data_IF_130330966949
#
_entry.id   IF_130330966949
#
_cell.length_a   1.000
_cell.length_b   1.000
_cell.length_c   1.000
_cell.angle_alpha   90.00
_cell.angle_beta   90.00
_cell.angle_gamma   90.00
#
_symmetry.space_group_name_H-M   'P 1'
#
loop_
_entity.id
_entity.type
_entity.pdbx_description
1 polymer ?
#
# COMPACT_ATOMS: atom_id res chain seq x y z
N UNK A 1 -36.41 46.00 -1.02
CA UNK A 1 -35.29 46.27 -1.45
C UNK A 1 -34.59 45.27 -0.72
N UNK A 2 -33.93 44.48 -1.65
CA UNK A 2 -33.07 43.16 -1.70
C UNK A 2 -31.82 43.67 -0.70
N UNK A 3 -31.35 42.96 -0.10
CA UNK A 3 -30.27 42.94 0.88
C UNK A 3 -29.02 42.27 -0.01
N UNK A 4 -27.79 42.92 -0.28
CA UNK A 4 -26.37 42.37 -0.69
C UNK A 4 -26.14 41.04 0.26
N UNK A 5 -25.59 39.78 -0.28
CA UNK A 5 -25.45 38.61 -0.35
C UNK A 5 -24.12 38.24 -0.59
N UNK A 6 -22.84 38.70 0.30
CA UNK A 6 -21.98 38.44 -0.93
C UNK A 6 -21.63 37.14 -1.70
N UNK A 7 -21.42 36.33 -2.56
CA UNK A 7 -20.65 35.65 -3.29
C UNK A 7 -19.66 34.73 -2.22
N UNK A 8 -19.63 33.67 -1.94
CA UNK A 8 -18.32 32.60 -1.32
C UNK A 8 -17.32 32.52 -2.68
N UNK A 9 -16.49 33.18 -2.67
CA UNK A 9 -14.98 32.63 -2.82
C UNK A 9 -14.79 31.12 -3.14
N UNK A 10 -14.13 31.12 -4.45
CA UNK A 10 -13.48 29.35 -4.19
C UNK A 10 -12.25 29.09 -5.17
N UNK A 11 -11.62 29.19 -3.37
CA UNK A 11 -10.45 28.39 -3.03
C UNK A 11 -10.38 27.09 -2.72
N UNK A 12 -10.42 26.43 -3.31
CA UNK A 12 -10.91 24.89 -3.61
C UNK A 12 -9.92 23.64 -3.79
N UNK A 13 -8.14 24.03 -2.91
CA UNK A 13 -8.02 22.47 -2.84
C UNK A 13 -7.71 21.69 -1.84
N UNK A 14 -8.03 22.70 -0.50
CA UNK A 14 -7.33 22.69 0.93
C UNK A 14 -8.62 21.19 1.31
N UNK A 15 -9.71 21.08 1.43
CA UNK A 15 -11.06 19.95 1.40
C UNK A 15 -10.92 18.76 1.17
N UNK A 16 -10.09 18.41 0.24
CA UNK A 16 -9.83 16.99 -0.27
C UNK A 16 -8.43 16.51 0.52
N UNK A 17 -7.69 16.98 0.96
CA UNK A 17 -6.96 16.71 1.47
C UNK A 17 -7.00 15.69 3.40
N UNK A 18 -8.58 16.81 3.99
CA UNK A 18 -8.72 16.32 5.08
C UNK A 18 -9.76 14.99 5.41
N UNK A 19 -10.35 14.62 4.09
CA UNK A 19 -11.22 13.33 3.61
C UNK A 19 -10.21 12.50 3.37
N UNK A 20 -9.17 12.35 2.78
CA UNK A 20 -8.60 11.19 2.96
C UNK A 20 -7.63 10.29 4.33
N UNK A 21 -7.28 11.88 4.78
CA UNK A 21 -6.57 11.16 5.94
C UNK A 21 -7.90 10.85 7.13
N UNK A 22 -9.19 11.18 7.35
CA UNK A 22 -10.52 10.77 8.08
C UNK A 22 -9.92 9.64 7.82
N UNK A 23 -10.51 8.65 6.29
CA UNK A 23 -10.58 7.47 6.25
C UNK A 23 -9.16 6.43 6.76
N UNK A 24 -8.55 7.27 6.38
CA UNK A 24 -6.62 6.80 7.09
C UNK A 24 -6.53 6.76 8.59
N UNK A 25 -7.12 7.52 9.21
CA UNK A 25 -7.33 7.61 10.71
C UNK A 25 -8.19 6.69 11.53
N UNK A 26 -9.03 6.40 10.45
CA UNK A 26 -9.83 5.34 10.76
C UNK A 26 -9.99 3.98 10.68
N UNK A 27 -8.99 3.41 9.59
CA UNK A 27 -7.92 2.48 9.78
C UNK A 27 -7.13 2.31 10.64
N UNK A 28 -6.32 2.73 10.79
CA UNK A 28 -5.48 2.92 11.93
C UNK A 28 -5.70 2.53 13.08
N UNK A 29 -7.15 3.10 13.84
CA UNK A 29 -7.54 2.70 14.55
C UNK A 29 -8.95 1.43 14.75
N UNK A 30 -8.91 1.48 13.62
CA UNK A 30 -9.62 -0.06 13.55
C UNK A 30 -8.90 -1.52 13.03
N UNK A 31 -7.95 -1.10 12.50
CA UNK A 31 -6.98 -2.25 12.82
C UNK A 31 -6.03 -3.15 13.85
N UNK A 32 -6.41 -2.28 14.61
CA UNK A 32 -5.54 -2.31 16.25
C UNK A 32 -4.29 -1.76 16.66
N UNK A 33 -3.84 -0.82 16.02
CA UNK A 33 -2.59 0.04 16.92
C UNK A 33 -0.83 0.08 16.32
N UNK A 34 -0.38 0.77 15.80
CA UNK A 34 0.86 0.94 15.88
C UNK A 34 1.55 0.23 14.67
N UNK A 35 1.60 -1.02 14.43
CA UNK A 35 2.13 -2.17 13.66
C UNK A 35 1.90 -1.82 12.16
N UNK A 36 0.43 -1.60 12.38
CA UNK A 36 -0.08 -1.65 10.69
C UNK A 36 0.07 -0.27 9.94
N UNK A 37 0.04 0.44 10.98
CA UNK A 37 0.80 1.96 10.42
C UNK A 37 1.97 2.23 10.34
N UNK A 38 2.55 1.43 10.73
CA UNK A 38 4.44 1.39 10.53
C UNK A 38 4.62 0.67 9.05
N UNK A 39 4.31 -0.55 8.80
CA UNK A 39 4.32 -1.16 7.78
C UNK A 39 3.68 -0.40 6.63
N UNK A 40 2.54 0.11 7.01
CA UNK A 40 1.82 0.74 5.46
C UNK A 40 2.46 1.92 5.06
N UNK A 41 2.86 3.23 6.20
CA UNK A 41 3.80 3.91 5.51
C UNK A 41 5.39 3.54 4.85
N UNK A 42 5.68 2.83 5.41
CA UNK A 42 7.11 2.10 4.78
C UNK A 42 7.22 1.87 3.63
N UNK A 43 5.63 0.95 3.41
CA UNK A 43 5.58 0.49 2.01
C UNK A 43 5.04 2.00 1.14
N UNK A 44 4.17 2.29 1.23
CA UNK A 44 3.97 3.76 0.67
C UNK A 44 5.31 4.55 0.28
N UNK A 45 6.07 4.74 1.14
CA UNK A 45 7.50 5.63 1.11
C UNK A 45 8.29 4.99 0.30
N UNK A 46 8.50 3.37 0.06
CA UNK A 46 9.32 2.88 -0.84
C UNK A 46 8.67 2.43 -2.23
N UNK A 47 7.60 2.26 -2.60
CA UNK A 47 6.77 2.36 -3.47
C UNK A 47 6.68 3.86 -4.06
N UNK A 48 6.03 4.97 -3.70
CA UNK A 48 6.81 6.23 -4.37
C UNK A 48 8.43 6.48 -4.81
N UNK A 49 9.36 6.01 -3.91
CA UNK A 49 10.66 6.04 -4.26
C UNK A 49 11.27 5.60 -5.54
N UNK A 50 10.38 3.61 -6.02
CA UNK A 50 10.34 2.96 -6.60
C UNK A 50 9.79 3.72 -8.42
N UNK A 51 8.37 4.03 -8.08
CA UNK A 51 7.82 5.19 -8.96
C UNK A 51 8.26 5.90 -9.54
N UNK A 52 9.47 6.63 -8.69
CA UNK A 52 10.51 7.85 -9.10
C UNK A 52 11.70 7.19 -9.51
N UNK A 53 11.83 6.57 -9.49
CA UNK A 53 12.80 5.37 -9.97
C UNK A 53 12.40 4.67 -11.81
N UNK A 54 10.81 4.66 -11.70
CA UNK A 54 10.52 4.45 -13.47
C UNK A 54 10.55 5.96 -14.00
N UNK A 55 10.61 6.88 -13.50
CA UNK A 55 10.20 8.40 -14.09
C UNK A 55 9.33 8.67 -13.95
N UNK A 56 7.98 8.47 -13.22
CA UNK A 56 6.47 8.57 -12.93
C UNK A 56 6.88 9.83 -12.17
N UNK A 57 5.85 10.82 -12.88
CA UNK A 57 5.73 12.12 -12.14
C UNK A 57 4.20 12.89 -12.23
N UNK A 58 3.21 11.86 -12.73
CA UNK A 58 1.97 12.05 -13.04
C UNK A 58 1.42 12.17 -10.88
N UNK A 59 1.04 13.29 -10.75
CA UNK A 59 1.00 13.38 -9.08
C UNK A 59 -0.56 12.50 -8.72
N UNK A 60 -1.21 12.36 -9.62
CA UNK A 60 -2.65 11.87 -9.75
C UNK A 60 -2.00 10.26 -9.61
N UNK A 61 -1.38 9.53 -10.18
CA UNK A 61 -0.46 8.19 -10.14
C UNK A 61 0.23 7.90 -8.25
N UNK A 62 0.94 9.01 -8.15
CA UNK A 62 1.77 9.19 -6.90
C UNK A 62 0.77 9.31 -5.86
N UNK A 63 -0.26 9.58 -6.33
CA UNK A 63 -1.48 9.81 -4.78
C UNK A 63 -1.80 8.73 -4.60
N UNK A 64 -2.60 8.29 -5.85
CA UNK A 64 -3.66 6.69 -5.90
C UNK A 64 -2.51 5.63 -5.33
N UNK A 65 -1.43 5.56 -5.99
CA UNK A 65 -0.23 4.48 -5.49
C UNK A 65 -0.13 4.81 -3.56
N UNK A 66 0.27 5.75 -3.25
CA UNK A 66 0.16 6.05 -1.94
C UNK A 66 -1.18 5.67 -1.26
N UNK A 67 -2.08 6.13 -1.51
CA UNK A 67 -3.53 5.65 -1.09
C UNK A 67 -3.65 4.09 -1.18
N UNK A 68 -3.08 3.64 -2.48
CA UNK A 68 -3.47 1.84 -2.45
C UNK A 68 -2.72 1.00 -1.78
N UNK A 69 -0.99 2.06 -1.25
CA UNK A 69 -0.58 1.16 -0.49
C UNK A 69 -1.34 0.80 0.84
N UNK A 70 -1.54 2.20 1.36
CA UNK A 70 -2.01 2.79 2.93
C UNK A 70 -2.92 1.60 3.28
N UNK A 71 -4.19 1.57 1.76
CA UNK A 71 -5.11 0.24 2.05
C UNK A 71 -5.25 -0.98 1.35
N UNK A 72 -4.26 -1.37 0.94
CA UNK A 72 -4.18 -2.77 0.43
C UNK A 72 -5.25 -4.13 1.38
N UNK A 73 -5.02 -4.15 2.32
CA UNK A 73 -5.00 -4.96 3.53
C UNK A 73 -6.73 -4.59 3.71
N UNK A 74 -7.28 -3.93 3.75
CA UNK A 74 -8.59 -2.96 4.33
C UNK A 74 -9.85 -4.26 4.17
N UNK A 75 -9.37 -5.41 3.26
CA UNK A 75 -10.69 -6.33 3.52
C UNK A 75 -10.35 -6.80 4.46
N UNK A 76 -9.22 -7.29 5.10
CA UNK A 76 -9.41 -7.94 6.47
C UNK A 76 -10.23 -7.62 7.68
N UNK A 77 -10.81 -6.46 7.58
CA UNK A 77 -11.71 -6.12 8.30
C UNK A 77 -12.98 -7.00 8.57
N UNK A 78 -13.43 -7.44 7.35
CA UNK A 78 -14.37 -8.68 7.42
C UNK A 78 -14.39 -9.82 8.18
N UNK A 79 -13.36 -9.71 7.97
CA UNK A 79 -12.80 -11.61 8.29
C UNK A 79 -12.51 -12.04 9.80
N UNK A 80 -12.65 -13.12 9.87
CA UNK A 80 -12.57 -14.19 11.00
C UNK A 80 -11.59 -13.84 11.99
N UNK A 81 -11.33 -13.07 12.99
CA UNK A 81 -10.43 -13.05 13.55
C UNK A 81 -9.48 -14.24 14.63
N UNK A 82 -10.46 -15.74 14.30
CA UNK A 82 -9.85 -16.37 14.82
C UNK A 82 -8.69 -17.29 13.30
N UNK A 83 -8.69 -17.05 12.20
CA UNK A 83 -8.38 -17.10 10.94
C UNK A 83 -7.11 -15.94 10.90
N UNK A 84 -7.52 -15.18 11.12
CA UNK A 84 -6.12 -13.18 10.92
C UNK A 84 -5.11 -13.94 12.20
N UNK A 85 -5.48 -14.43 13.47
CA UNK A 85 -4.62 -14.44 14.94
C UNK A 85 -4.26 -16.00 14.78
N UNK A 86 -4.35 -16.88 13.84
CA UNK A 86 -4.02 -18.31 13.69
C UNK A 86 -2.67 -18.16 14.22
N UNK A 87 -2.24 -19.19 15.06
CA UNK A 87 -0.45 -19.38 15.61
C UNK A 87 -0.29 -21.08 14.84
N UNK A 88 -0.43 -20.75 13.34
CA UNK A 88 0.57 -22.07 12.53
C UNK A 88 -0.16 -21.61 10.92
N UNK A 89 0.08 -22.85 10.48
CA UNK A 89 -0.26 -22.75 9.38
C UNK A 89 -1.89 -22.88 8.92
N UNK A 90 -2.10 -22.02 7.50
CA UNK A 90 -3.50 -22.13 7.84
C UNK A 90 -4.06 -23.06 6.58
N UNK A 91 -5.27 -23.87 6.95
CA UNK A 91 -5.79 -25.03 6.09
C UNK A 91 -6.18 -24.40 4.56
N UNK A 92 -6.58 -25.55 3.80
CA UNK A 92 -6.69 -24.66 2.13
C UNK A 92 -7.93 -24.07 2.21
N UNK A 93 -9.42 -24.00 2.39
CA UNK A 93 -10.21 -23.56 3.11
C UNK A 93 -9.47 -22.00 3.41
N UNK A 94 -8.86 -22.32 4.82
CA UNK A 94 -8.30 -20.55 5.64
C UNK A 94 -7.86 -19.89 4.43
N UNK A 95 -7.17 -20.62 3.71
CA UNK A 95 -6.24 -19.83 2.63
C UNK A 95 -6.93 -19.08 1.14
N UNK A 96 -8.41 -19.76 1.36
CA UNK A 96 -9.25 -19.05 0.19
C UNK A 96 -9.69 -17.71 0.96
N UNK A 97 -10.79 -18.14 2.03
CA UNK A 97 -11.20 -17.21 2.52
C UNK A 97 -9.70 -15.78 2.55
N UNK A 98 -8.35 -15.90 2.83
CA UNK A 98 -8.01 -14.51 2.98
C UNK A 98 -7.85 -14.46 1.50
N UNK A 99 -7.97 -15.34 0.52
CA UNK A 99 -7.49 -14.82 -0.74
C UNK A 99 -8.71 -13.71 -1.45
N UNK A 100 -9.76 -13.85 -0.64
CA UNK A 100 -11.31 -12.52 -1.00
C UNK A 100 -10.54 -11.84 -0.51
N UNK A 101 -9.47 -11.26 0.38
CA UNK A 101 -9.47 -9.54 1.03
C UNK A 101 -9.30 -8.76 -0.50
N UNK A 102 -8.38 -9.00 -1.38
CA UNK A 102 -8.02 -7.64 -2.59
C UNK A 102 -9.31 -7.92 -2.92
N UNK A 103 -10.07 -8.59 -3.02
CA UNK A 103 -11.70 -8.20 -4.14
C UNK A 103 -12.65 -7.29 -2.98
N UNK A 104 -13.04 -7.61 -1.45
CA UNK A 104 -13.28 -7.35 -0.36
C UNK A 104 -12.77 -5.96 -0.49
N UNK A 105 -11.83 -5.82 -0.24
CA UNK A 105 -10.99 -4.62 -0.03
C UNK A 105 -11.29 -3.25 -1.14
N UNK A 106 -11.11 -3.93 -2.37
CA UNK A 106 -11.70 -3.46 -3.94
C UNK A 106 -13.32 -2.82 -3.54
N UNK A 107 -14.18 -3.97 -3.32
CA UNK A 107 -15.85 -3.37 -3.42
C UNK A 107 -15.94 -2.57 -1.99
N UNK A 108 -15.36 -2.12 -1.28
CA UNK A 108 -15.33 -1.01 -0.08
C UNK A 108 -14.84 -0.21 -0.48
N UNK A 109 -13.80 0.54 -1.36
CA UNK A 109 -13.32 1.47 -1.69
C UNK A 109 -13.68 1.73 -3.09
N UNK A 110 -13.77 1.09 -3.83
CA UNK A 110 -14.12 1.50 -5.53
C UNK A 110 -15.33 2.70 -5.59
N UNK A 111 -16.19 2.46 -4.48
CA UNK A 111 -17.41 3.27 -4.75
C UNK A 111 -16.73 4.64 -4.87
N UNK A 112 -15.96 5.15 -3.51
CA UNK A 112 -15.47 6.37 -3.92
C UNK A 112 -14.75 6.81 -4.87
N UNK A 113 -15.34 7.68 -5.58
CA UNK A 113 -14.69 8.30 -7.34
C UNK A 113 -13.05 8.44 -7.16
N UNK A 114 -12.78 9.29 -6.52
CA UNK A 114 -11.46 9.44 -5.78
C UNK A 114 -9.90 8.30 -5.00
N UNK A 115 -10.81 7.26 -4.90
CA UNK A 115 -10.26 6.22 -4.73
C UNK A 115 -10.55 4.82 -5.35
N UNK A 116 -11.05 5.37 -7.00
CA UNK A 116 -11.02 4.08 -7.86
C UNK A 116 -9.55 3.42 -8.32
N UNK A 117 -8.62 4.26 -8.48
CA UNK A 117 -7.39 3.88 -9.27
C UNK A 117 -6.95 3.28 -8.12
N UNK A 118 -6.89 4.04 -6.97
CA UNK A 118 -5.95 2.94 -5.34
C UNK A 118 -6.96 1.79 -5.34
N UNK A 119 -8.00 1.71 -5.59
CA UNK A 119 -8.97 0.30 -5.46
C UNK A 119 -8.23 -0.48 -6.55
N UNK A 120 -7.31 -0.34 -7.55
CA UNK A 120 -6.97 -1.82 -8.21
C UNK A 120 -5.98 -2.23 -7.56
N UNK A 121 -5.13 -1.36 -7.20
CA UNK A 121 -3.90 -1.56 -6.25
C UNK A 121 -4.46 -2.90 -5.04
N UNK A 122 -5.37 -2.68 -4.28
CA UNK A 122 -5.64 -3.04 -3.43
C UNK A 122 -6.44 -4.55 -4.12
N UNK A 123 -7.08 -4.58 -5.04
CA UNK A 123 -7.18 -5.83 -5.94
C UNK A 123 -6.53 -6.54 -6.56
N UNK A 124 -5.06 -6.16 -7.20
CA UNK A 124 -4.08 -6.85 -7.80
C UNK A 124 -3.20 -6.73 -7.63
N UNK A 125 -2.85 -6.20 -6.34
CA UNK A 125 -1.35 -6.52 -5.50
C UNK A 125 -0.85 -7.85 -5.11
N UNK A 126 -1.62 -9.05 -5.16
CA UNK A 126 -1.31 -10.18 -5.16
C UNK A 126 -1.31 -10.96 -6.42
N UNK A 127 -1.36 -10.10 -7.89
CA UNK A 127 -1.46 -10.58 -8.89
C UNK A 127 0.14 -10.92 -9.05
N UNK A 128 0.70 -12.17 -10.19
CA UNK A 128 2.04 -12.21 -10.48
C UNK A 128 2.42 -11.93 -11.63
N UNK A 129 4.09 -11.53 -11.76
CA UNK A 129 4.09 -11.10 -13.49
C UNK A 129 3.72 -12.18 -14.36
N UNK A 130 3.82 -13.42 -13.90
CA UNK A 130 3.87 -14.89 -14.63
C UNK A 130 2.28 -15.78 -14.61
N UNK A 131 1.52 -14.57 -14.21
CA UNK A 131 0.05 -15.07 -14.59
C UNK A 131 -0.29 -16.23 -13.10
N UNK A 132 0.85 -16.66 -12.08
CA UNK A 132 0.06 -17.65 -11.00
C UNK A 132 -0.66 -16.64 -10.15
N UNK A 133 -0.86 -15.75 -9.71
CA UNK A 133 -1.18 -15.04 -9.06
C UNK A 133 -3.21 -14.64 -8.81
N UNK A 134 -3.25 -13.75 -7.59
CA UNK A 134 -4.76 -14.04 -7.25
C UNK A 134 -5.11 -12.43 -7.19
N UNK A 135 -6.40 -12.29 -7.62
CA UNK A 135 -7.68 -13.58 -7.81
C UNK A 135 -8.39 -13.66 -9.20
N UNK A 136 -7.53 -12.90 -10.42
CA UNK A 136 -8.00 -13.11 -11.72
C UNK A 136 -6.78 -13.95 -12.59
N UNK A 137 -5.30 -13.81 -11.47
CA UNK A 137 -4.55 -14.29 -12.76
C UNK A 137 -3.98 -13.72 -13.81
N UNK A 138 -4.28 -12.28 -13.75
CA UNK A 138 -3.91 -11.54 -14.63
C UNK A 138 -1.93 -11.67 -14.59
N UNK A 139 -1.66 -11.38 -16.00
CA UNK A 139 -0.18 -11.93 -16.41
C UNK A 139 0.48 -10.32 -17.09
N UNK A 140 1.74 -9.56 -16.69
CA UNK A 140 2.55 -8.66 -17.42
C UNK A 140 1.68 -7.48 -17.24
N UNK A 141 1.53 -6.87 -18.19
CA UNK A 141 0.87 -5.92 -18.71
C UNK A 141 -0.08 -5.56 -18.20
N UNK A 142 -1.28 -6.84 -18.19
CA UNK A 142 -2.94 -6.90 -17.54
C UNK A 142 -2.94 -6.55 -16.41
N UNK A 143 -1.64 -6.48 -15.41
CA UNK A 143 -1.82 -6.04 -14.22
C UNK A 143 -1.48 -4.40 -13.93
N UNK A 144 -2.07 -3.37 -13.25
CA UNK A 144 -1.92 -2.25 -13.69
C UNK A 144 -0.45 -1.87 -12.84
N UNK A 145 0.48 -0.98 -13.54
CA UNK A 145 1.90 -0.65 -13.08
C UNK A 145 2.14 -0.20 -11.76
N UNK A 146 0.85 0.58 -11.31
CA UNK A 146 1.43 0.85 -9.79
C UNK A 146 0.78 -0.36 -8.87
N UNK A 147 0.41 -1.41 -8.99
CA UNK A 147 -0.01 -2.70 -8.22
C UNK A 147 1.63 -3.55 -8.50
N UNK A 148 1.70 -3.32 -9.50
CA UNK A 148 3.75 -4.27 -9.84
C UNK A 148 4.24 -3.68 -9.05
N UNK A 149 4.52 -1.86 -8.96
CA UNK A 149 4.95 -1.52 -7.79
C UNK A 149 4.77 -2.04 -6.78
N UNK A 150 4.07 -1.88 -5.90
CA UNK A 150 3.05 -2.20 -5.17
C UNK A 150 3.51 -3.42 -4.50
N UNK A 151 3.40 -4.17 -5.31
CA UNK A 151 3.76 -5.99 -4.95
C UNK A 151 5.20 -6.11 -4.59
N UNK A 152 5.74 -5.61 -5.12
CA UNK A 152 7.68 -5.80 -5.16
C UNK A 152 7.95 -5.18 -3.80
N UNK A 153 7.43 -3.66 -3.29
CA UNK A 153 7.60 -3.32 -1.88
C UNK A 153 7.23 -3.86 -0.77
N UNK A 154 5.69 -5.01 -0.94
CA UNK A 154 5.02 -5.49 -0.10
C UNK A 154 6.13 -6.50 0.42
N UNK A 155 6.27 -7.24 -0.64
CA UNK A 155 7.09 -8.31 -0.53
C UNK A 155 8.59 -8.11 0.06
N UNK A 156 9.30 -6.73 -0.53
CA UNK A 156 10.64 -6.63 0.13
C UNK A 156 10.23 -5.90 2.05
N UNK A 157 9.56 -5.42 2.10
CA UNK A 157 9.06 -5.07 4.01
C UNK A 157 8.59 -6.63 4.14
N UNK A 158 7.82 -7.15 3.68
CA UNK A 158 7.33 -8.14 4.32
C UNK A 158 8.45 -9.39 4.66
N UNK A 159 9.70 -9.13 3.54
CA UNK A 159 11.00 -9.87 4.04
C UNK A 159 11.73 -9.39 5.31
N UNK A 160 12.08 -8.22 5.04
CA UNK A 160 12.71 -7.25 6.14
C UNK A 160 12.18 -6.53 7.32
N UNK A 161 11.08 -7.24 7.60
CA UNK A 161 10.29 -6.57 8.70
C UNK A 161 10.41 -7.74 9.37
N UNK A 162 10.25 -7.36 11.06
CA UNK A 162 10.48 -8.59 12.08
C UNK A 162 8.92 -8.67 12.67
N UNK A 163 8.55 -10.12 12.55
CA UNK A 163 7.04 -10.61 12.58
C UNK A 163 6.92 -11.57 13.94
N UNK A 164 6.19 -11.27 14.42
CA UNK A 164 5.89 -11.46 16.38
C UNK A 164 6.97 -13.15 15.94
N UNK A 165 6.91 -14.27 14.75
CA UNK A 165 6.87 -15.67 14.69
C UNK A 165 8.39 -15.68 14.23
N UNK A 166 9.01 -14.67 13.26
CA UNK A 166 9.73 -14.75 12.21
C UNK A 166 11.41 -13.26 12.40
N UNK A 167 12.26 -13.28 12.78
CA UNK A 167 12.91 -12.20 12.29
C UNK A 167 13.40 -11.37 10.76
N UNK A 168 13.28 -10.57 10.52
CA UNK A 168 13.20 -9.78 9.19
C UNK A 168 14.74 -10.80 8.58
N UNK A 169 14.55 -11.20 7.37
CA UNK A 169 15.73 -11.44 6.50
C UNK A 169 16.92 -9.94 6.57
N UNK A 170 18.09 -10.16 6.16
CA UNK A 170 18.75 -8.82 5.62
C UNK A 170 18.66 -8.18 4.23
N UNK A 171 18.40 -6.95 4.50
CA UNK A 171 17.96 -6.59 2.99
C UNK A 171 18.73 -7.08 1.90
N UNK A 172 20.01 -7.67 1.93
CA UNK A 172 20.79 -8.33 0.64
C UNK A 172 20.17 -9.45 0.52
N UNK A 173 19.70 -10.76 1.42
CA UNK A 173 18.94 -11.39 1.01
C UNK A 173 17.62 -11.12 0.36
N UNK A 174 16.83 -10.07 0.62
CA UNK A 174 15.41 -9.79 0.40
C UNK A 174 15.68 -9.59 -1.10
N UNK A 175 17.33 -8.34 -1.56
CA UNK A 175 16.83 -7.72 -2.76
C UNK A 175 17.59 -9.25 -3.56
N UNK A 176 18.18 -10.51 -3.28
CA UNK A 176 18.53 -11.66 -4.21
C UNK A 176 17.43 -12.59 -4.01
N UNK A 177 16.52 -12.45 -3.53
CA UNK A 177 15.16 -12.83 -4.07
C UNK A 177 14.24 -12.61 -4.98
N UNK A 178 14.49 -10.68 -4.22
CA UNK A 178 13.58 -10.46 -5.59
C UNK A 178 14.37 -10.45 -6.43
N UNK A 179 15.61 -10.93 -7.31
CA UNK A 179 16.45 -11.04 -8.48
C UNK A 179 15.76 -11.90 -8.85
N UNK A 180 16.16 -12.88 -7.97
CA UNK A 180 15.44 -14.54 -8.62
C UNK A 180 14.45 -14.25 -8.77
N UNK A 181 13.39 -13.63 -8.57
CA UNK A 181 12.10 -13.80 -8.98
C UNK A 181 11.10 -12.81 -10.22
N UNK A 182 12.46 -12.28 -10.77
CA UNK A 182 12.07 -11.07 -11.97
C UNK A 182 11.82 -11.84 -13.11
N UNK A 183 10.87 -11.25 -13.48
CA UNK A 183 10.09 -11.80 -14.73
C UNK A 183 9.25 -12.97 -14.47
N UNK A 184 8.95 -13.45 -13.03
CA UNK A 184 7.81 -14.01 -12.44
C UNK A 184 7.03 -13.73 -11.77
N UNK A 185 7.40 -13.93 -10.39
CA UNK A 185 6.72 -12.93 -9.18
C UNK A 185 6.44 -11.26 -9.61
N UNK A 186 7.68 -11.02 -10.26
CA UNK A 186 7.84 -9.65 -10.21
C UNK A 186 8.27 -9.06 -11.50
N UNK A 187 7.81 -7.51 -11.84
CA UNK A 187 8.03 -7.23 -13.63
C UNK A 187 9.31 -7.06 -13.51
N UNK A 188 10.27 -7.54 -14.53
CA UNK A 188 11.65 -7.48 -15.08
C UNK A 188 11.58 -5.43 -14.88
N UNK A 189 11.20 -4.94 -15.59
CA UNK A 189 11.07 -3.53 -15.70
C UNK A 189 11.28 -2.78 -14.18
N UNK A 190 10.62 -3.47 -13.14
CA UNK A 190 10.13 -2.60 -11.20
C UNK A 190 11.09 -3.44 -10.66
N UNK A 191 11.91 -4.68 -11.24
CA UNK A 191 13.07 -5.17 -10.42
C UNK A 191 14.28 -4.02 -11.03
N UNK A 192 14.31 -3.93 -12.33
CA UNK A 192 15.16 -3.24 -12.67
C UNK A 192 15.32 -2.02 -11.94
N UNK A 193 14.30 -1.02 -11.89
CA UNK A 193 13.98 0.27 -11.47
C UNK A 193 15.03 0.04 -9.45
N UNK A 194 14.41 -0.94 -9.27
CA UNK A 194 14.65 -1.36 -8.17
C UNK A 194 15.66 -1.27 -7.74
N UNK A 195 16.87 -1.95 -8.75
CA UNK A 195 18.07 -2.59 -8.30
C UNK A 195 18.97 -0.84 -8.39
N UNK A 196 18.48 -0.01 -9.51
CA UNK A 196 19.16 1.14 -10.15
C UNK A 196 19.12 2.28 -8.62
N UNK A 197 18.41 2.22 -7.62
CA UNK A 197 18.26 3.07 -6.55
C UNK A 197 19.11 2.50 -5.79
N UNK A 198 20.16 3.50 -4.79
CA UNK A 198 20.99 3.36 -4.06
C UNK A 198 20.33 2.69 -2.79
N UNK A 199 21.58 1.63 -2.38
CA UNK A 199 20.92 0.24 -0.73
C UNK A 199 20.45 1.22 0.57
N UNK A 200 20.82 2.14 0.39
CA UNK A 200 21.11 3.25 1.45
C UNK A 200 19.28 3.77 1.69
N UNK A 201 19.11 3.90 0.41
CA UNK A 201 17.63 4.77 0.60
C UNK A 201 16.23 3.98 0.59
N UNK A 202 16.59 2.78 0.85
CA UNK A 202 15.76 1.52 1.37
C UNK A 202 15.61 1.24 2.60
N UNK A 203 17.18 1.44 3.13
CA UNK A 203 16.99 1.66 4.62
C UNK A 203 17.34 2.31 5.89
N UNK A 204 17.46 3.88 4.98
CA UNK A 204 16.91 4.81 6.25
C UNK A 204 15.47 4.64 6.39
N UNK A 205 15.45 4.97 8.07
CA UNK A 205 14.04 4.82 8.32
C UNK A 205 13.40 6.31 7.64
N UNK A 206 12.03 6.14 8.04
CA UNK A 206 11.34 7.84 8.01
C UNK A 206 11.91 8.95 8.62
N UNK A 207 12.47 10.07 8.12
CA UNK A 207 12.23 11.01 8.92
C UNK A 207 11.22 11.51 9.35
N UNK A 208 11.33 11.92 11.16
CA UNK A 208 10.29 12.02 11.91
C UNK A 208 9.12 11.75 11.41
N UNK A 209 7.79 11.62 11.79
CA UNK A 209 6.80 11.23 11.53
C UNK A 209 6.35 13.30 10.84
N UNK A 210 5.27 12.87 9.78
CA UNK A 210 4.77 13.92 9.54
C UNK A 210 4.49 14.66 10.59
N UNK A 211 4.29 15.86 10.27
CA UNK A 211 4.50 17.25 11.25
C UNK A 211 2.53 16.60 11.66
N UNK A 212 2.70 16.21 12.59
CA UNK A 212 1.35 16.40 13.53
C UNK A 212 1.15 17.81 13.74
N UNK A 213 0.24 18.38 13.21
CA UNK A 213 -0.08 19.77 13.30
C UNK A 213 -1.00 19.48 14.70
N UNK A 214 -1.01 19.78 16.37
CA UNK A 214 -1.59 19.94 17.03
C UNK A 214 -0.86 18.64 18.33
N UNK A 215 0.14 18.78 18.52
CA UNK A 215 0.39 18.14 19.66
C UNK A 215 0.96 19.51 20.70
N UNK A 216 -0.01 20.04 21.62
CA UNK A 216 0.06 20.70 22.62
C UNK A 216 1.68 20.53 23.64
N UNK A 217 2.54 20.72 23.51
CA UNK A 217 3.81 20.88 24.14
C UNK A 217 3.52 20.78 25.56
N UNK A 218 3.43 19.55 25.96
CA UNK A 218 3.52 20.02 28.05
C UNK A 218 4.71 19.57 28.22
N UNK A 219 4.94 21.24 29.07
CA UNK A 219 5.73 21.13 29.66
C UNK A 219 6.07 20.33 31.40
#
# INVERSE_FOLDING_TARGET
MLECRAKPDVSEPLMAETRGLGILRFFAAAAGGDIVCRHSLAVARHALTLAKALAVQEVEFLRDLKAGALLHDIGKIGMPKRILKKRGPLTGLEREIIREHPWQGYQLISRLEYLREAGLIVLYHHERFDGLGYPFGLARNAIPLAARIFSLVDALDAMTSDRPYRSGRSFQDARREIVRCRGTQFDPDVVDAFLSVPVLTWLTPPEKPWPVRGSPLIH
#
